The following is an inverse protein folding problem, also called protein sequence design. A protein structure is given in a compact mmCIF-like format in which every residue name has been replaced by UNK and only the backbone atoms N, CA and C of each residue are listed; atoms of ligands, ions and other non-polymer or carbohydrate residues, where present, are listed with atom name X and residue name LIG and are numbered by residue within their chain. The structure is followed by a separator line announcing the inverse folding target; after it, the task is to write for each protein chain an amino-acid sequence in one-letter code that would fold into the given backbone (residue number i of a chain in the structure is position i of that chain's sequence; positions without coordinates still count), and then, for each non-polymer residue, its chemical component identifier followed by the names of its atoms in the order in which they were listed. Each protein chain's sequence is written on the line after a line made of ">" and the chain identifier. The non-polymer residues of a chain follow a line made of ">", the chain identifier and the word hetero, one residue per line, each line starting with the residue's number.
data_IF_575934726628
#
_entry.id   IF_575934726628
#
_cell.length_a   1.000
_cell.length_b   1.000
_cell.length_c   1.000
_cell.angle_alpha   90.00
_cell.angle_beta   90.00
_cell.angle_gamma   90.00
#
_symmetry.space_group_name_H-M   'P 1'
#
loop_
_entity.id
_entity.type
_entity.pdbx_description
1 polymer ?
#
# COMPACT_ATOMS: atom_id res chain seq x y z
N UNK A 1 -2.32 -15.75 -4.62
CA UNK A 1 -2.40 -14.64 -4.90
C UNK A 1 -0.87 -14.12 -4.39
N UNK A 2 -0.56 -13.97 -3.06
CA UNK A 2 0.86 -13.24 -3.21
C UNK A 2 2.31 -14.10 -3.54
N UNK A 3 2.02 -15.21 -2.89
CA UNK A 3 2.83 -16.33 -4.02
C UNK A 3 3.53 -16.05 -5.73
N UNK A 4 1.79 -15.76 -5.89
CA UNK A 4 2.03 -15.81 -7.66
C UNK A 4 2.60 -14.50 -7.89
N UNK A 5 2.53 -13.52 -7.16
CA UNK A 5 3.03 -11.95 -7.29
C UNK A 5 4.73 -12.12 -7.38
N UNK A 6 4.65 -12.67 -6.00
CA UNK A 6 6.46 -13.05 -5.99
C UNK A 6 7.17 -13.72 -7.73
N UNK A 7 6.29 -14.93 -8.01
CA UNK A 7 7.04 -15.44 -8.73
C UNK A 7 6.82 -14.65 -9.99
N UNK A 8 5.97 -13.89 -10.68
CA UNK A 8 5.52 -12.86 -11.55
C UNK A 8 6.73 -11.85 -11.57
N UNK A 9 7.01 -11.12 -10.03
CA UNK A 9 8.47 -10.14 -10.17
C UNK A 9 9.79 -11.37 -10.28
N UNK A 10 9.78 -12.01 -9.71
CA UNK A 10 11.52 -12.65 -10.06
C UNK A 10 11.66 -12.81 -11.07
N UNK A 11 10.56 -13.15 -11.92
CA UNK A 11 11.17 -12.79 -13.96
C UNK A 11 11.47 -12.08 -13.99
N UNK A 12 11.61 -10.24 -13.21
CA UNK A 12 11.69 -9.39 -13.69
C UNK A 12 12.95 -8.73 -13.07
N UNK A 13 13.16 -9.22 -11.69
CA UNK A 13 13.74 -8.35 -10.70
C UNK A 13 14.57 -9.74 -9.97
N UNK A 14 16.13 -9.52 -10.09
CA UNK A 14 17.10 -10.83 -9.86
C UNK A 14 16.59 -10.82 -7.81
N UNK A 15 16.49 -9.66 -7.45
CA UNK A 15 15.66 -9.49 -5.79
C UNK A 15 14.48 -8.74 -5.53
N UNK A 16 13.75 -9.41 -5.07
CA UNK A 16 12.15 -8.69 -5.21
C UNK A 16 11.89 -8.09 -3.58
N UNK A 17 12.43 -6.84 -3.26
CA UNK A 17 12.46 -6.30 -2.14
C UNK A 17 10.79 -5.98 -1.86
N UNK A 18 10.68 -5.69 0.10
CA UNK A 18 8.83 -5.34 -0.02
C UNK A 18 8.84 -3.43 -0.93
N UNK A 19 9.63 -2.83 -1.45
CA UNK A 19 9.62 -1.11 -1.83
C UNK A 19 9.18 -2.04 -3.36
N UNK A 20 9.34 -3.37 -3.88
CA UNK A 20 8.52 -3.46 -5.16
C UNK A 20 7.70 -3.44 -5.25
N UNK A 21 7.07 -3.42 -4.34
CA UNK A 21 5.25 -3.82 -4.33
C UNK A 21 4.59 -2.83 -3.24
N UNK A 22 5.45 -2.12 -2.16
CA UNK A 22 4.98 -1.35 -0.94
C UNK A 22 5.36 0.37 -1.10
N UNK A 23 5.57 0.70 -2.24
CA UNK A 23 5.81 2.02 -2.60
C UNK A 23 5.07 2.30 -3.83
N UNK A 24 5.36 3.50 -4.29
CA UNK A 24 4.88 4.25 -5.05
C UNK A 24 5.36 3.50 -6.65
N UNK A 25 6.90 3.54 -6.69
CA UNK A 25 7.13 2.55 -8.01
C UNK A 25 6.74 0.57 -8.01
N UNK A 26 6.49 0.54 -6.88
CA UNK A 26 5.93 -0.96 -6.40
C UNK A 26 4.31 -0.90 -7.32
N UNK A 27 3.70 -0.24 -6.48
CA UNK A 27 1.95 -0.01 -7.12
C UNK A 27 1.63 -0.47 -8.49
N UNK A 28 2.61 0.33 -9.60
CA UNK A 28 1.99 -0.30 -11.02
C UNK A 28 3.15 -1.64 -11.29
N UNK A 29 3.53 -2.33 -10.12
CA UNK A 29 3.88 -3.73 -10.60
C UNK A 29 2.64 -5.12 -9.83
N UNK A 30 2.03 -4.25 -8.77
CA UNK A 30 0.62 -5.21 -8.69
C UNK A 30 -0.43 -4.83 -9.48
N UNK A 31 -0.27 -3.84 -10.62
CA UNK A 31 -1.15 -3.51 -11.32
C UNK A 31 -0.93 -4.59 -12.85
N UNK A 32 0.32 -4.57 -13.04
CA UNK A 32 0.73 -5.29 -14.02
C UNK A 32 0.37 -6.96 -13.91
N UNK A 33 1.00 -7.72 -12.32
CA UNK A 33 0.53 -8.78 -12.29
C UNK A 33 -1.22 -9.35 -12.47
N UNK A 34 -1.94 -8.39 -11.49
CA UNK A 34 -3.63 -8.66 -11.27
C UNK A 34 -3.99 -8.70 -13.20
N UNK A 35 -3.61 -7.59 -14.03
CA UNK A 35 -3.96 -7.44 -15.25
C UNK A 35 -3.81 -9.03 -16.49
N UNK A 36 -2.61 -9.61 -15.77
CA UNK A 36 -2.30 -10.16 -16.66
C UNK A 36 -2.75 -12.10 -15.61
N UNK A 37 -3.34 -11.76 -14.76
CA UNK A 37 -4.33 -13.04 -14.46
C UNK A 37 -5.94 -12.83 -14.83
N UNK A 38 -5.73 -12.04 -15.92
CA UNK A 38 -7.43 -11.78 -16.48
C UNK A 38 -8.81 -11.82 -15.44
N UNK A 39 -8.53 -11.73 -14.39
CA UNK A 39 -9.59 -11.87 -12.57
C UNK A 39 -10.25 -10.41 -13.03
N UNK A 40 -9.82 -9.67 -13.41
CA UNK A 40 -10.41 -8.19 -13.50
C UNK A 40 -10.55 -7.60 -14.79
N UNK A 41 -11.79 -7.26 -14.98
CA UNK A 41 -11.85 -5.97 -16.32
C UNK A 41 -10.89 -4.77 -15.78
N UNK A 42 -10.18 -4.94 -17.09
CA UNK A 42 -9.73 -3.52 -17.29
C UNK A 42 -10.35 -2.30 -17.91
N UNK A 43 -10.66 -1.04 -17.54
CA UNK A 43 -11.37 -0.04 -18.43
C UNK A 43 -10.84 0.48 -18.84
N UNK A 44 -11.35 0.63 -20.82
CA UNK A 44 -10.43 1.41 -21.72
C UNK A 44 -10.11 3.09 -21.54
N UNK A 45 -10.97 3.48 -20.66
CA UNK A 45 -10.15 4.99 -19.98
C UNK A 45 -9.07 5.00 -19.45
N UNK A 46 -8.96 3.98 -18.55
CA UNK A 46 -7.95 3.66 -17.88
C UNK A 46 -6.47 3.06 -18.79
N UNK A 47 -6.76 1.99 -19.76
CA UNK A 47 -5.93 2.32 -20.35
C UNK A 47 -5.21 3.33 -21.32
N UNK A 48 -5.83 3.92 -22.04
CA UNK A 48 -5.38 5.26 -22.79
C UNK A 48 -5.01 5.81 -21.87
N UNK A 49 -5.42 6.12 -20.51
CA UNK A 49 -4.51 7.45 -19.87
C UNK A 49 -3.25 6.79 -19.36
N UNK A 50 -3.34 5.49 -18.70
CA UNK A 50 -2.12 5.38 -18.47
C UNK A 50 -0.90 5.02 -19.76
N UNK A 51 -1.38 5.12 -20.81
CA UNK A 51 -0.61 4.77 -21.98
C UNK A 51 0.53 6.54 -21.89
N UNK A 52 -0.52 7.63 -21.60
CA UNK A 52 -0.36 8.95 -21.72
C UNK A 52 0.42 9.81 -20.79
N UNK A 53 0.85 8.94 -19.46
CA UNK A 53 1.14 9.35 -17.88
C UNK A 53 2.83 8.57 -18.10
N UNK A 54 3.51 9.53 -16.98
CA UNK A 54 5.29 8.64 -16.92
C UNK A 54 4.47 8.04 -15.27
N UNK A 55 3.74 8.99 -14.28
CA UNK A 55 3.43 8.11 -13.11
C UNK A 55 1.78 7.89 -13.55
N UNK A 56 1.55 6.81 -13.31
CA UNK A 56 0.17 6.01 -13.52
C UNK A 56 -0.44 5.87 -11.93
N UNK A 57 0.06 6.59 -10.60
CA UNK A 57 -0.32 5.57 -9.66
C UNK A 57 -1.74 7.06 -9.20
N UNK A 58 -1.31 7.74 -9.72
CA UNK A 58 -2.72 9.38 -9.81
C UNK A 58 -3.91 8.95 -10.29
N UNK A 59 -3.32 7.98 -11.59
CA UNK A 59 -5.10 7.24 -12.71
C UNK A 59 -5.24 6.13 -11.91
N UNK A 60 -4.64 5.30 -11.27
CA UNK A 60 -4.90 4.07 -10.44
C UNK A 60 -6.32 4.46 -8.86
N UNK A 61 -5.30 5.55 -8.67
CA UNK A 61 -6.08 6.17 -7.48
C UNK A 61 -7.40 6.62 -7.62
N UNK A 62 -7.74 7.42 -9.33
CA UNK A 62 -8.65 7.40 -9.03
C UNK A 62 -9.93 6.66 -9.94
N UNK A 63 -9.05 5.49 -10.44
CA UNK A 63 -9.97 4.74 -11.32
C UNK A 63 -10.65 3.43 -9.92
N UNK A 64 -9.84 3.73 -8.73
CA UNK A 64 -10.25 3.10 -7.97
C UNK A 64 -11.32 3.62 -6.78
N UNK A 65 -11.08 5.01 -6.93
CA UNK A 65 -11.95 5.63 -6.15
C UNK A 65 -13.05 6.39 -6.52
N UNK A 66 -13.28 6.22 -7.80
CA UNK A 66 -14.55 6.71 -8.69
C UNK A 66 -16.16 6.17 -8.26
N UNK A 67 -17.16 7.28 -7.91
CA UNK A 67 -18.29 6.73 -7.96
C UNK A 67 -19.23 6.08 -9.15
N UNK A 68 -18.19 6.75 -10.55
CA UNK A 68 -19.20 6.17 -11.35
C UNK A 68 -17.75 5.63 -12.13
N UNK A 69 -17.86 4.04 -12.54
CA UNK A 69 -17.25 3.41 -13.71
C UNK A 69 -15.84 2.92 -12.80
N UNK A 70 -16.22 2.55 -11.73
CA UNK A 70 -14.88 2.47 -10.81
C UNK A 70 -14.27 0.96 -11.39
N UNK A 71 -13.17 1.30 -11.22
CA UNK A 71 -12.22 0.40 -12.12
C UNK A 71 -11.65 -0.94 -11.01
N UNK A 72 -12.29 -2.36 -11.42
CA UNK A 72 -12.46 -3.70 -10.64
C UNK A 72 -10.91 -3.74 -10.48
N UNK A 73 -10.19 -3.84 -11.33
CA UNK A 73 -8.95 -4.00 -11.25
C UNK A 73 -7.79 -3.14 -10.65
N UNK A 74 -8.12 -1.52 -10.27
CA UNK A 74 -7.64 -0.51 -9.43
C UNK A 74 -8.06 -0.69 -8.61
N UNK A 75 -9.39 -1.44 -8.23
CA UNK A 75 -9.90 -1.89 -6.90
C UNK A 75 -8.98 -2.84 -6.11
N UNK A 76 -8.72 -3.56 -6.74
CA UNK A 76 -8.21 -5.11 -6.66
C UNK A 76 -6.66 -4.94 -6.27
N UNK A 77 -6.00 -3.80 -7.17
CA UNK A 77 -4.63 -3.42 -7.05
C UNK A 77 -4.37 -2.58 -5.54
N UNK A 78 -5.41 -1.65 -5.36
CA UNK A 78 -5.60 -0.68 -3.84
C UNK A 78 -5.51 -1.64 -2.87
N UNK A 79 -6.28 -2.74 -3.02
CA UNK A 79 -7.13 -3.48 -1.67
C UNK A 79 -5.55 -4.54 -1.52
N UNK A 80 -4.93 -5.10 -2.41
CA UNK A 80 -3.45 -5.72 -2.71
C UNK A 80 -2.44 -5.11 -1.82
N UNK A 81 -1.90 -4.12 -2.70
CA UNK A 81 -1.58 -2.62 -1.55
C UNK A 81 -1.41 -2.83 -0.66
N UNK A 82 -2.67 -2.32 0.25
CA UNK A 82 -2.69 -2.38 1.42
C UNK A 82 -3.12 -3.21 2.48
N UNK A 83 -3.25 -4.66 1.97
CA UNK A 83 -2.89 -5.68 2.66
C UNK A 83 -1.59 -5.92 2.67
N UNK A 84 -0.62 -6.00 1.41
CA UNK A 84 1.11 -6.00 1.77
C UNK A 84 2.00 -4.84 2.63
N UNK A 85 1.36 -3.30 2.60
CA UNK A 85 1.32 -2.69 4.07
C UNK A 85 0.96 -2.92 4.99
N UNK A 86 0.46 -3.42 5.20
CA UNK A 86 -0.64 -4.19 6.81
C UNK A 86 0.15 -4.90 6.93
N UNK A 87 0.85 -6.29 6.16
CA UNK A 87 1.94 -7.09 6.76
C UNK A 87 2.96 -6.98 7.15
N UNK A 88 3.70 -5.82 6.35
CA UNK A 88 4.78 -5.22 7.02
C UNK A 88 4.52 -4.15 7.77
N UNK A 89 3.84 -3.29 7.99
CA UNK A 89 3.61 -2.84 9.07
C UNK A 89 3.71 -3.71 10.18
N UNK A 90 3.17 -4.71 10.07
CA UNK A 90 2.98 -6.13 11.14
C UNK A 90 4.35 -6.41 11.43
N UNK A 91 5.07 -6.80 10.75
CA UNK A 91 6.70 -7.46 11.06
C UNK A 91 7.17 -6.28 11.67
N UNK A 92 7.14 -5.09 10.78
CA UNK A 92 8.12 -3.84 11.73
C UNK A 92 7.74 -3.80 13.36
N UNK A 93 6.59 -4.03 13.45
CA UNK A 93 5.74 -3.97 14.99
C UNK A 93 6.41 -5.28 15.67
N UNK A 94 6.23 -6.31 15.16
CA UNK A 94 6.95 -7.43 16.04
C UNK A 94 8.21 -7.41 16.34
N UNK A 95 9.46 -7.03 15.05
CA UNK A 95 10.62 -7.05 15.00
C UNK A 95 11.02 -5.63 16.16
N UNK A 96 10.41 -4.64 16.75
CA UNK A 96 11.12 -3.37 17.66
C UNK A 96 9.65 -3.29 18.68
N UNK A 97 8.84 -4.51 18.62
CA UNK A 97 8.25 -4.85 20.27
C UNK A 97 7.22 -2.84 20.16
N UNK A 98 6.75 -2.44 19.06
CA UNK A 98 6.15 -0.97 18.77
C UNK A 98 4.72 -0.93 19.70
N UNK A 99 4.68 -1.10 21.36
CA UNK A 99 3.73 -0.84 21.57
C UNK A 99 3.27 0.47 21.94
N UNK A 100 3.87 1.13 21.35
CA UNK A 100 3.73 2.46 21.87
C UNK A 100 2.55 2.82 20.32
N UNK A 101 2.78 2.13 19.17
CA UNK A 101 2.01 2.51 18.06
C UNK A 101 2.66 2.26 16.67
N UNK A 102 2.29 1.90 16.04
CA UNK A 102 2.88 2.04 14.06
C UNK A 102 2.29 3.76 13.54
N UNK A 103 2.53 4.20 13.08
CA UNK A 103 2.62 5.67 12.06
C UNK A 103 3.02 5.17 10.88
N UNK A 104 1.93 5.17 9.95
CA UNK A 104 2.12 5.30 8.41
C UNK A 104 2.10 6.87 8.16
N UNK A 105 3.48 7.04 7.65
CA UNK A 105 3.76 8.72 6.83
C UNK A 105 3.81 8.39 5.58
N UNK A 106 4.21 9.29 4.51
CA UNK A 106 4.40 9.37 3.33
C UNK A 106 3.25 9.91 2.37
N UNK A 107 3.46 10.40 1.47
CA UNK A 107 2.17 10.62 0.67
C UNK A 107 0.93 9.50 -0.07
N UNK A 108 1.33 7.92 0.15
CA UNK A 108 0.20 7.14 -0.21
C UNK A 108 -0.78 6.83 1.04
N UNK A 109 -0.37 6.65 2.12
CA UNK A 109 -1.38 6.29 3.11
C UNK A 109 -2.50 7.59 3.39
N UNK A 110 -2.51 8.60 3.58
CA UNK A 110 -3.23 9.54 3.07
C UNK A 110 -4.06 9.63 1.91
N UNK A 111 -3.63 9.31 0.55
CA UNK A 111 -4.79 9.24 -0.73
C UNK A 111 -5.61 8.26 -0.48
N UNK A 112 -5.12 6.79 0.09
CA UNK A 112 -5.82 5.38 0.27
C UNK A 112 -6.26 5.52 1.52
N UNK A 113 -6.99 6.36 2.00
CA UNK A 113 -7.38 5.94 3.48
C UNK A 113 -8.85 4.88 3.37
N UNK A 114 -9.44 5.32 2.96
CA UNK A 114 -10.63 4.12 2.72
C UNK A 114 -10.23 2.63 2.25
N UNK A 115 -9.26 2.20 1.81
CA UNK A 115 -8.74 1.10 1.77
C UNK A 115 -7.98 0.47 2.69
N UNK A 116 -7.36 1.35 3.71
CA UNK A 116 -6.67 1.09 4.81
C UNK A 116 -7.41 0.59 5.86
N UNK A 117 -8.46 1.86 5.72
CA UNK A 117 -10.41 1.74 6.55
C UNK A 117 -10.97 0.21 6.30
N UNK A 118 -11.04 -0.39 5.14
CA UNK A 118 -11.80 -1.65 4.92
C UNK A 118 -11.54 -2.64 5.34
N UNK A 119 -10.77 -3.10 6.39
CA UNK A 119 -10.27 -3.24 7.05
C UNK A 119 -9.03 -4.63 6.59
N UNK A 120 -8.89 -4.77 5.28
CA UNK A 120 -8.06 -5.67 4.76
C UNK A 120 -6.39 -5.09 5.29
N UNK A 121 -5.85 -4.07 5.03
CA UNK A 121 -5.12 -3.72 6.01
C UNK A 121 -4.51 -4.34 7.45
N UNK A 122 -5.76 -4.09 8.24
CA UNK A 122 -5.70 -4.34 9.77
C UNK A 122 -5.92 -6.25 9.58
N UNK A 123 -6.21 -6.66 9.20
CA UNK A 123 -6.77 -7.94 8.95
C UNK A 123 -4.98 -8.57 8.72
N UNK A 124 -4.34 -7.99 7.67
CA UNK A 124 -3.04 -8.29 7.08
C UNK A 124 -1.68 -8.44 8.19
N UNK A 125 -1.72 -6.84 8.94
CA UNK A 125 -1.41 -6.44 10.15
C UNK A 125 -1.43 -7.58 11.15
N UNK A 126 -2.71 -8.35 11.89
CA UNK A 126 -2.58 -9.02 12.48
C UNK A 126 -2.64 -10.59 12.15
N UNK A 127 -2.30 -10.94 11.26
CA UNK A 127 -1.79 -12.03 10.68
C UNK A 127 -0.61 -12.58 10.85
N UNK A 128 -0.31 -12.45 12.06
CA UNK A 128 0.92 -13.32 12.14
C UNK A 128 1.07 -14.68 13.44
N UNK A 129 0.01 -15.19 13.22
CA UNK A 129 -0.32 -16.19 14.44
C UNK A 129 -0.39 -16.58 15.77
N UNK A 130 0.26 -17.08 16.32
CA UNK A 130 0.68 -17.03 18.10
C UNK A 130 0.64 -15.06 18.46
N UNK A 131 0.74 -14.62 17.69
CA UNK A 131 1.38 -13.01 17.88
C UNK A 131 0.29 -12.33 17.48
N UNK A 132 -0.75 -12.34 16.90
CA UNK A 132 -1.81 -11.74 16.79
C UNK A 132 -2.78 -11.46 18.01
N UNK A 133 -2.80 -11.75 18.79
CA UNK A 133 -3.41 -10.95 19.92
C UNK A 133 -2.68 -10.25 20.61
N UNK A 134 -1.42 -9.77 20.65
CA UNK A 134 -0.48 -8.96 20.59
C UNK A 134 -0.23 -7.67 19.71
N UNK A 135 -0.54 -8.44 18.52
CA UNK A 135 -0.33 -6.98 17.24
C UNK A 135 -1.91 -6.57 17.60
N UNK A 136 -2.69 -7.12 18.13
CA UNK A 136 -4.61 -6.19 18.08
C UNK A 136 -4.34 -5.09 18.93
N UNK A 137 -3.58 -5.10 19.88
CA UNK A 137 -3.69 -3.50 20.76
C UNK A 137 -2.88 -3.22 20.52
N UNK A 138 -1.79 -3.69 19.41
CA UNK A 138 -0.83 -1.80 19.03
C UNK A 138 -1.78 -0.99 18.14
N UNK A 139 -1.92 0.33 18.03
CA UNK A 139 -3.05 1.11 17.54
C UNK A 139 -1.80 1.90 16.26
N UNK A 140 -2.43 1.49 15.03
CA UNK A 140 -1.85 2.08 13.76
C UNK A 140 -2.43 3.67 13.28
N UNK A 141 -1.38 4.46 13.17
CA UNK A 141 -2.57 5.79 12.99
C UNK A 141 -1.43 6.32 11.36
N UNK A 142 -2.51 6.87 10.42
CA UNK A 142 -1.79 7.28 9.42
C UNK A 142 -1.88 8.68 9.53
N UNK A 143 -1.01 9.59 9.55
CA UNK A 143 -0.20 10.77 9.51
C UNK A 143 -1.19 11.67 8.42
N UNK A 144 -1.76 12.43 8.51
CA UNK A 144 -2.63 13.43 7.80
C UNK A 144 -1.90 14.41 7.48
N UNK A 145 -1.45 15.23 8.42
CA UNK A 145 -0.77 16.54 8.48
C UNK A 145 0.70 16.46 7.89
N UNK A 146 0.55 16.85 6.06
CA UNK A 146 1.27 17.28 5.16
C UNK A 146 2.71 17.61 5.04
N UNK A 147 2.91 18.40 6.37
CA UNK A 147 4.05 19.48 6.78
C UNK A 147 4.67 18.65 7.92
N UNK A 148 4.42 17.28 8.22
CA UNK A 148 5.11 16.42 9.33
C UNK A 148 6.54 16.81 8.89
N UNK A 149 6.81 16.11 8.21
CA UNK A 149 8.20 16.02 8.03
C UNK A 149 8.93 17.34 8.27
N UNK A 150 8.87 18.45 7.65
CA UNK A 150 9.35 19.92 7.89
C UNK A 150 9.10 20.02 9.04
N UNK A 151 7.90 19.96 10.33
CA UNK A 151 7.75 19.96 11.79
C UNK A 151 8.72 19.05 12.37
N UNK A 152 8.90 18.00 11.71
CA UNK A 152 9.78 17.27 12.66
C UNK A 152 11.52 17.49 12.24
N UNK A 153 11.63 18.27 11.04
CA UNK A 153 12.98 18.86 10.64
C UNK A 153 13.25 19.98 11.64
N UNK A 154 12.07 20.63 11.65
CA UNK A 154 12.39 22.13 12.41
C UNK A 154 12.50 22.34 14.14
N UNK A 155 11.50 20.87 14.49
CA UNK A 155 11.90 20.66 16.03
C UNK A 155 13.67 20.20 16.20
N UNK A 156 13.90 19.20 15.56
CA UNK A 156 15.36 18.57 15.41
C UNK A 156 16.19 19.50 15.50
N UNK A 157 16.20 20.36 14.69
CA UNK A 157 16.66 21.71 14.29
C UNK A 157 16.76 22.96 15.62
N UNK A 158 15.97 22.70 16.68
CA UNK A 158 15.55 23.66 17.73
C UNK A 158 15.92 23.22 18.99
N UNK A 159 15.95 21.58 18.95
CA UNK A 159 16.42 21.10 20.49
C UNK A 159 17.86 20.92 20.37
N UNK A 160 18.42 22.39 20.24
CA UNK A 160 19.64 22.05 20.02
C UNK A 160 20.02 23.48 21.48
#
# INVERSE_FOLDING_TARGET
>A
MEIGLLRYLLNHFEHVSYEQVCSGIGLPHIYAYLKETQQFTELAWVIEKLATVVDGNPVIFQAAMAEVDQSPLCVATLKTFAAILGAEAGNLALKVLATGGIYLGGGIPPRILSFLQDGGFMQAFKNKGRFSTLLSRIPVHVILNPKVALLGAAYHGFEI
#
